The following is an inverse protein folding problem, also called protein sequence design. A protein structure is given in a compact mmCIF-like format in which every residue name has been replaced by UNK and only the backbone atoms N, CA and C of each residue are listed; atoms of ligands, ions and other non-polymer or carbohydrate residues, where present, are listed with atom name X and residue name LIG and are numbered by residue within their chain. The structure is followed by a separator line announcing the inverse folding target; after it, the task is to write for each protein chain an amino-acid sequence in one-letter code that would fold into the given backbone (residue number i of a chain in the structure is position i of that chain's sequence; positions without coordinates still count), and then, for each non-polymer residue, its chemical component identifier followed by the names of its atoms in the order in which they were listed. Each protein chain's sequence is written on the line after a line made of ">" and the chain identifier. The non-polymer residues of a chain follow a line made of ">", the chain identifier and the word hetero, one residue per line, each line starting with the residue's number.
data_IF_507319802941
#
_entry.id   IF_507319802941
#
_cell.length_a   1.000
_cell.length_b   1.000
_cell.length_c   1.000
_cell.angle_alpha   90.00
_cell.angle_beta   90.00
_cell.angle_gamma   90.00
#
_symmetry.space_group_name_H-M   'P 1'
#
loop_
_entity.id
_entity.type
_entity.pdbx_description
1 polymer ?
#
# COMPACT_ATOMS: atom_id res chain seq x y z
N UNK A 1 40.63 -50.71 34.60
CA UNK A 1 41.13 -49.44 33.66
C UNK A 1 40.30 -48.68 33.33
N UNK A 2 40.08 -47.39 34.08
CA UNK A 2 39.40 -46.53 33.27
C UNK A 2 40.29 -45.35 31.50
N UNK A 3 40.04 -45.50 31.05
CA UNK A 3 40.76 -44.54 29.84
C UNK A 3 39.65 -44.27 28.48
N UNK A 4 39.36 -43.42 28.66
CA UNK A 4 39.01 -42.15 27.77
C UNK A 4 38.81 -42.94 26.45
N UNK A 5 37.47 -43.19 25.53
CA UNK A 5 36.69 -43.19 24.46
C UNK A 5 36.33 -42.14 23.60
N UNK A 6 36.39 -41.18 24.99
CA UNK A 6 36.18 -39.42 24.50
C UNK A 6 37.12 -38.20 24.24
N UNK A 7 38.50 -38.75 24.14
CA UNK A 7 39.01 -38.04 23.93
C UNK A 7 39.66 -38.34 22.74
N UNK A 8 39.74 -36.85 21.92
CA UNK A 8 39.91 -37.03 20.36
C UNK A 8 41.24 -36.17 20.36
N UNK A 9 41.69 -36.84 19.12
CA UNK A 9 43.09 -36.64 18.90
C UNK A 9 43.44 -35.43 19.10
N UNK A 10 44.84 -34.27 19.43
CA UNK A 10 44.79 -33.06 18.55
C UNK A 10 44.75 -32.75 17.38
N UNK A 11 45.63 -34.03 16.59
CA UNK A 11 45.15 -33.82 15.12
C UNK A 11 43.45 -33.74 14.92
N UNK A 12 42.69 -34.24 15.63
CA UNK A 12 41.03 -34.54 14.97
C UNK A 12 40.54 -33.03 15.56
N UNK A 13 41.06 -32.46 16.71
CA UNK A 13 40.61 -31.47 17.09
C UNK A 13 41.34 -30.14 15.94
N UNK A 14 42.45 -30.38 15.45
CA UNK A 14 42.99 -29.48 14.32
C UNK A 14 41.92 -29.15 13.27
N UNK A 15 41.78 -30.64 12.98
CA UNK A 15 40.91 -30.77 11.49
C UNK A 15 39.72 -30.55 11.86
N UNK A 16 38.96 -30.50 13.15
CA UNK A 16 37.90 -29.97 13.27
C UNK A 16 37.64 -28.57 13.23
N UNK A 17 38.93 -27.70 14.08
CA UNK A 17 38.68 -26.42 14.24
C UNK A 17 38.84 -26.01 12.77
N UNK A 18 39.43 -26.34 11.58
CA UNK A 18 40.01 -25.82 10.50
C UNK A 18 39.08 -25.70 9.96
N UNK A 19 37.91 -27.25 9.37
CA UNK A 19 36.47 -27.21 9.00
C UNK A 19 35.52 -26.21 9.65
N UNK A 20 35.95 -25.75 10.74
CA UNK A 20 34.45 -24.83 11.48
C UNK A 20 34.99 -23.44 11.23
N UNK A 21 36.31 -23.10 10.79
CA UNK A 21 37.13 -21.58 10.63
C UNK A 21 36.63 -21.43 9.11
N UNK A 22 36.85 -22.41 8.30
CA UNK A 22 36.14 -22.17 7.12
C UNK A 22 34.69 -22.00 7.17
N UNK A 23 34.17 -22.73 7.41
CA UNK A 23 32.57 -22.57 7.81
C UNK A 23 32.30 -21.06 8.00
N UNK A 24 32.89 -20.56 9.33
CA UNK A 24 32.61 -19.20 9.62
C UNK A 24 33.09 -18.33 8.75
N UNK A 25 34.26 -18.61 7.48
CA UNK A 25 34.59 -17.64 6.86
C UNK A 25 33.30 -17.61 5.49
N UNK A 26 33.17 -18.49 5.33
CA UNK A 26 31.98 -18.69 4.10
C UNK A 26 30.77 -18.24 4.65
N UNK A 27 30.34 -18.43 5.60
CA UNK A 27 29.08 -17.77 6.09
C UNK A 27 29.56 -16.23 6.50
N UNK A 28 30.81 -15.79 6.84
CA UNK A 28 31.07 -14.43 7.18
C UNK A 28 31.07 -13.49 5.16
N UNK A 29 31.51 -14.04 4.35
CA UNK A 29 31.10 -13.83 3.06
C UNK A 29 29.83 -13.89 2.81
N UNK A 30 28.53 -14.66 2.82
CA UNK A 30 27.29 -14.85 2.49
C UNK A 30 26.64 -13.65 3.65
N UNK A 31 27.42 -13.26 5.26
CA UNK A 31 26.63 -12.42 5.60
C UNK A 31 27.11 -10.96 4.72
N UNK A 32 27.70 -10.63 4.27
CA UNK A 32 28.62 -9.68 3.75
C UNK A 32 27.54 -9.34 2.17
N UNK A 33 27.43 -10.34 1.51
CA UNK A 33 26.42 -10.32 0.31
C UNK A 33 25.29 -10.10 0.89
N UNK A 34 24.76 -10.62 2.13
CA UNK A 34 23.31 -9.98 1.99
C UNK A 34 23.50 -8.62 2.75
N UNK A 35 24.10 -8.27 3.10
CA UNK A 35 24.51 -7.14 3.88
C UNK A 35 24.51 -6.04 2.64
N UNK A 36 25.40 -6.10 1.69
CA UNK A 36 25.82 -5.26 0.80
C UNK A 36 24.05 -5.40 -0.68
N UNK A 37 23.28 -6.39 -0.65
CA UNK A 37 21.76 -6.55 -0.99
C UNK A 37 20.70 -5.71 -0.65
N UNK A 38 20.93 -5.55 0.96
CA UNK A 38 20.36 -5.00 1.62
C UNK A 38 20.43 -3.75 1.68
N UNK A 39 21.83 -2.94 1.68
CA UNK A 39 21.64 -1.96 1.60
C UNK A 39 21.38 -1.38 0.12
N UNK A 40 21.58 -1.76 -1.42
CA UNK A 40 21.46 -2.13 -2.41
C UNK A 40 19.71 -1.67 -2.48
N UNK A 41 18.91 -2.58 -1.89
CA UNK A 41 17.52 -2.48 -1.88
C UNK A 41 17.38 -1.22 -1.07
N UNK A 42 17.55 -0.75 0.01
CA UNK A 42 16.82 0.38 1.12
C UNK A 42 17.68 1.77 -0.04
N UNK A 43 18.56 1.93 -0.75
CA UNK A 43 18.84 3.23 -1.50
C UNK A 43 17.80 3.19 -2.58
N UNK A 44 17.32 1.82 -3.45
CA UNK A 44 16.31 1.67 -4.35
C UNK A 44 14.58 2.29 -3.98
N UNK A 45 14.01 1.90 -2.50
CA UNK A 45 13.47 2.05 -1.96
C UNK A 45 13.68 3.88 -1.38
N UNK A 46 14.52 4.01 -1.12
CA UNK A 46 14.01 5.39 -0.82
C UNK A 46 14.26 6.56 -2.17
N UNK A 47 14.74 5.72 -3.55
CA UNK A 47 14.73 6.70 -4.55
C UNK A 47 13.09 6.38 -5.36
N UNK A 48 12.56 5.69 -5.07
CA UNK A 48 10.97 5.49 -5.39
C UNK A 48 10.34 6.09 -4.44
N UNK A 49 10.21 5.94 -2.92
CA UNK A 49 9.89 7.24 -1.95
C UNK A 49 10.03 8.45 -2.06
N UNK A 50 11.35 8.64 -2.67
CA UNK A 50 11.31 10.15 -3.39
C UNK A 50 10.71 10.87 -4.71
N UNK A 51 9.93 9.69 -5.23
CA UNK A 51 9.53 10.18 -6.48
C UNK A 51 7.90 9.98 -6.47
N UNK A 52 7.39 9.09 -5.41
CA UNK A 52 5.96 8.30 -5.60
C UNK A 52 5.36 9.09 -4.06
N UNK A 53 6.30 9.55 -3.16
CA UNK A 53 6.13 10.08 -1.57
C UNK A 53 6.75 11.16 -1.25
N UNK A 54 6.64 12.19 -1.90
CA UNK A 54 7.37 13.32 -1.45
C UNK A 54 6.98 13.89 -0.23
N UNK A 55 6.08 13.69 0.55
CA UNK A 55 5.12 13.84 1.14
C UNK A 55 5.31 13.16 2.60
N UNK A 56 6.25 12.30 2.60
CA UNK A 56 6.48 11.08 3.44
C UNK A 56 7.70 12.10 3.99
N UNK A 57 7.65 12.35 5.50
CA UNK A 57 8.32 12.49 6.28
C UNK A 57 8.73 11.38 7.01
N UNK A 58 10.20 11.23 7.43
CA UNK A 58 10.95 9.63 7.87
C UNK A 58 10.26 9.13 8.90
N UNK A 59 9.59 9.68 9.66
CA UNK A 59 8.49 9.41 10.60
C UNK A 59 7.01 8.86 10.04
N UNK A 60 6.99 8.91 9.43
CA UNK A 60 5.67 8.35 8.32
C UNK A 60 5.92 6.95 7.60
N UNK A 61 7.59 7.02 7.22
CA UNK A 61 8.17 5.94 6.63
C UNK A 61 7.31 4.53 6.91
N UNK A 62 8.28 4.16 7.99
CA UNK A 62 7.66 3.08 9.05
C UNK A 62 6.08 2.53 9.06
N UNK A 63 5.25 3.54 8.98
CA UNK A 63 3.69 3.52 9.27
C UNK A 63 3.51 2.81 7.19
N UNK A 64 4.33 3.69 6.25
CA UNK A 64 3.63 3.27 4.93
C UNK A 64 4.31 1.51 4.83
N UNK A 65 5.27 1.10 5.29
CA UNK A 65 5.94 -0.13 5.13
C UNK A 65 5.42 -0.98 5.88
N UNK A 66 4.55 -0.63 7.00
CA UNK A 66 3.74 -1.52 7.51
C UNK A 66 2.33 -1.24 6.81
N UNK A 67 1.34 -0.63 6.54
CA UNK A 67 0.30 -1.01 5.50
C UNK A 67 1.14 -1.47 4.41
N UNK A 68 2.11 -1.73 3.77
CA UNK A 68 2.74 -2.06 2.75
C UNK A 68 2.96 -3.80 3.01
N UNK A 69 3.47 -3.78 3.75
CA UNK A 69 3.57 -5.15 4.47
C UNK A 69 2.03 -5.92 4.87
N UNK A 70 1.10 -5.27 5.41
CA UNK A 70 -0.74 -5.44 5.14
C UNK A 70 -1.09 -6.46 4.45
N UNK A 71 -1.49 -7.71 4.98
CA UNK A 71 -2.00 -8.70 4.23
C UNK A 71 -3.38 -9.08 4.47
N UNK A 72 -4.17 -8.02 5.71
CA UNK A 72 -5.32 -7.88 5.85
C UNK A 72 -6.68 -7.39 5.10
N UNK A 73 -7.80 -8.07 5.02
CA UNK A 73 -8.82 -7.76 3.99
C UNK A 73 -9.19 -6.51 4.33
N UNK A 74 -8.88 -5.67 5.68
CA UNK A 74 -9.16 -4.18 5.79
C UNK A 74 -7.83 -3.69 5.82
N UNK A 75 -7.62 -2.64 4.32
CA UNK A 75 -6.65 -2.15 4.40
C UNK A 75 -6.87 -0.51 4.65
N UNK A 76 -6.46 0.12 5.70
CA UNK A 76 -6.17 1.02 6.59
C UNK A 76 -4.95 1.79 6.40
N UNK A 77 -5.01 3.08 5.36
CA UNK A 77 -3.75 3.88 4.91
C UNK A 77 -4.18 5.39 5.39
N UNK A 78 -4.81 5.48 6.91
CA UNK A 78 -5.33 6.84 6.81
C UNK A 78 -4.28 8.15 7.52
N UNK A 79 -3.14 7.55 7.68
CA UNK A 79 -1.78 8.29 7.70
C UNK A 79 -0.55 8.10 6.78
N UNK A 80 -0.56 7.71 5.61
CA UNK A 80 0.20 7.79 4.41
C UNK A 80 -0.31 8.03 3.22
N UNK A 81 0.38 8.58 2.56
CA UNK A 81 -0.01 8.34 1.13
C UNK A 81 -0.44 7.83 0.41
N UNK A 82 -1.58 8.11 -0.27
CA UNK A 82 -2.65 7.39 -1.46
C UNK A 82 -1.27 6.85 -2.36
N UNK A 83 -0.73 7.56 -3.00
CA UNK A 83 0.38 7.31 -4.68
C UNK A 83 0.83 5.51 -4.28
N UNK A 84 1.56 5.56 -3.62
CA UNK A 84 2.23 4.06 -3.03
C UNK A 84 1.30 3.11 -2.79
N UNK A 85 -0.17 3.42 -2.11
CA UNK A 85 -0.69 2.82 -2.34
C UNK A 85 -1.62 2.14 -3.27
N UNK A 86 -1.73 2.70 -4.32
CA UNK A 86 -2.83 2.76 -5.14
C UNK A 86 -1.34 1.75 -6.32
N UNK A 87 -0.23 2.71 -6.19
CA UNK A 87 0.42 1.45 -7.58
C UNK A 87 0.50 0.09 -6.60
N UNK A 88 1.22 -0.15 -5.42
CA UNK A 88 0.68 -1.16 -4.99
C UNK A 88 -0.58 -2.34 -4.90
N UNK A 89 -1.87 -1.53 -4.67
CA UNK A 89 -3.27 -2.58 -5.58
C UNK A 89 -3.06 -2.55 -7.00
N UNK A 90 -2.16 -1.99 -7.86
CA UNK A 90 -2.24 -2.16 -9.44
C UNK A 90 -1.64 -2.97 -9.57
N UNK A 91 -0.88 -3.28 -9.07
CA UNK A 91 0.36 -4.73 -8.63
C UNK A 91 -0.29 -5.64 -7.94
N UNK A 92 -0.88 -5.84 -8.33
CA UNK A 92 -1.72 -7.01 -7.06
C UNK A 92 -1.15 -7.89 -5.58
N UNK A 93 -0.30 -6.47 -4.93
CA UNK A 93 0.14 -6.51 -3.75
C UNK A 93 -0.83 -6.92 -2.84
N UNK A 94 -2.07 -6.57 -2.53
CA UNK A 94 -3.13 -6.39 -1.90
C UNK A 94 -4.06 -7.10 -2.58
N UNK A 95 -3.85 -8.58 -2.78
CA UNK A 95 -4.72 -9.61 -3.39
C UNK A 95 -5.78 -10.24 -2.51
N UNK A 96 -5.89 -10.03 -1.28
CA UNK A 96 -7.01 -9.84 -0.18
C UNK A 96 -7.86 -8.84 0.10
N UNK A 97 -7.57 -7.41 -0.26
CA UNK A 97 -8.38 -6.53 0.61
C UNK A 97 -9.61 -6.16 -0.42
N UNK A 98 -10.46 -6.59 0.45
CA UNK A 98 -11.98 -5.96 0.67
C UNK A 98 -12.48 -4.74 0.81
N UNK A 99 -12.07 -3.81 1.79
CA UNK A 99 -12.44 -2.95 2.02
C UNK A 99 -10.97 -1.87 2.66
N UNK A 100 -11.21 -0.47 2.10
CA UNK A 100 -10.51 0.52 1.87
C UNK A 100 -10.57 1.66 3.22
N UNK A 101 -9.99 2.07 3.70
CA UNK A 101 -10.48 3.05 4.55
C UNK A 101 -8.67 4.24 5.24
N UNK A 102 -9.15 5.25 4.42
CA UNK A 102 -8.32 6.54 4.45
C UNK A 102 -8.96 7.85 5.30
N UNK A 103 -9.38 7.61 5.96
CA UNK A 103 -10.37 8.33 6.92
C UNK A 103 -9.44 9.64 7.51
N UNK A 104 -9.96 10.77 7.35
CA UNK A 104 -9.63 12.01 7.53
C UNK A 104 -7.92 11.79 7.26
N UNK A 105 -7.05 11.32 6.03
CA UNK A 105 -5.91 11.30 5.38
C UNK A 105 -5.87 12.59 4.74
N UNK A 106 -4.37 13.41 5.47
CA UNK A 106 -4.32 14.29 4.78
C UNK A 106 -3.55 15.05 3.37
N UNK A 107 -3.16 13.47 3.05
CA UNK A 107 -2.18 13.38 1.13
C UNK A 107 -3.45 13.11 0.39
N UNK A 108 -4.81 13.05 1.11
CA UNK A 108 -5.93 12.76 -0.20
C UNK A 108 -6.19 14.33 -0.62
N UNK A 109 -6.01 13.72 -1.96
CA UNK A 109 -6.53 15.21 -2.92
C UNK A 109 -6.74 15.07 -4.05
N UNK A 110 -7.79 15.29 -5.00
CA UNK A 110 -8.23 15.17 -6.47
C UNK A 110 -7.51 14.60 -7.27
N UNK A 111 -6.47 14.70 -7.35
CA UNK A 111 -5.75 14.13 -8.04
C UNK A 111 -5.06 12.19 -7.99
N UNK A 112 -4.60 12.23 -6.47
CA UNK A 112 -4.85 10.84 -5.98
C UNK A 112 -6.05 10.31 -5.66
N UNK A 113 -6.78 10.39 -5.76
CA UNK A 113 -8.27 9.81 -5.70
C UNK A 113 -8.40 9.33 -7.03
N UNK A 114 -8.28 10.46 -8.11
CA UNK A 114 -8.23 9.74 -9.52
C UNK A 114 -7.27 8.94 -10.03
N UNK A 115 -6.22 8.87 -9.94
CA UNK A 115 -5.47 7.81 -9.57
C UNK A 115 -6.12 6.38 -9.64
N UNK A 116 -6.46 6.41 -8.19
CA UNK A 116 -7.11 5.43 -7.39
C UNK A 116 -8.51 4.83 -7.92
N UNK A 117 -9.29 5.93 -8.79
CA UNK A 117 -10.53 5.53 -9.23
C UNK A 117 -10.43 4.84 -10.49
N UNK A 118 -9.20 5.21 -11.43
CA UNK A 118 -8.77 4.52 -12.34
C UNK A 118 -7.77 2.98 -11.95
N UNK A 119 -7.29 2.99 -11.18
CA UNK A 119 -6.82 1.68 -10.81
C UNK A 119 -7.94 0.58 -10.43
N UNK A 120 -9.00 1.09 -9.47
CA UNK A 120 -10.02 -0.16 -8.98
C UNK A 120 -11.48 -0.31 -10.04
N UNK A 121 -11.00 0.58 -10.85
CA UNK A 121 -12.18 0.28 -12.17
C UNK A 121 -11.47 -0.16 -13.20
N UNK A 122 -10.10 -0.41 -13.64
CA UNK A 122 -9.38 -1.20 -14.66
C UNK A 122 -8.54 -2.07 -14.15
N UNK A 123 -8.32 -2.34 -12.37
CA UNK A 123 -7.82 -3.68 -12.02
C UNK A 123 -8.68 -4.74 -12.00
N UNK A 124 -8.62 -6.17 -12.88
CA UNK A 124 -9.75 -6.76 -12.23
C UNK A 124 -9.36 -7.84 -10.76
N UNK A 125 -7.91 -7.69 -10.53
CA UNK A 125 -8.11 -8.15 -8.93
C UNK A 125 -9.14 -7.39 -7.85
N UNK A 126 -9.22 -6.28 -8.17
CA UNK A 126 -9.44 -5.24 -7.49
C UNK A 126 -11.22 -5.10 -7.50
N UNK A 127 -11.57 -5.95 -8.28
CA UNK A 127 -13.27 -6.35 -8.22
C UNK A 127 -14.25 -6.34 -6.82
N UNK A 128 -13.21 -7.51 -6.64
CA UNK A 128 -13.59 -7.93 -4.98
C UNK A 128 -13.26 -6.77 -3.99
N UNK A 129 -13.05 -5.58 -3.81
CA UNK A 129 -13.00 -4.31 -3.27
C UNK A 129 -14.90 -4.28 -2.68
N UNK A 130 -15.20 -3.85 -1.91
CA UNK A 130 -16.61 -4.10 -1.49
C UNK A 130 -16.69 -2.08 -1.02
N UNK A 131 -15.57 -1.92 -0.37
CA UNK A 131 -15.76 -0.56 0.23
C UNK A 131 -14.56 0.87 0.10
N UNK A 132 -14.82 1.64 0.20
CA UNK A 132 -13.72 2.36 -0.10
C UNK A 132 -14.56 3.60 0.78
N UNK A 133 -13.72 4.01 2.13
CA UNK A 133 -14.17 5.24 2.71
C UNK A 133 -12.79 6.17 2.72
N UNK A 134 -13.08 7.59 2.64
CA UNK A 134 -12.20 8.81 3.01
C UNK A 134 -12.85 9.86 2.93
N UNK A 135 -13.42 9.50 4.37
CA UNK A 135 -14.45 10.87 5.14
C UNK A 135 -13.46 11.66 5.81
N UNK A 136 -13.67 12.93 5.95
CA UNK A 136 -12.79 13.88 6.68
C UNK A 136 -11.65 14.35 5.50
N UNK A 137 -11.64 13.80 4.13
CA UNK A 137 -10.51 13.98 3.14
C UNK A 137 -10.86 15.44 2.47
N UNK A 138 -9.99 16.16 1.92
CA UNK A 138 -9.73 17.41 0.94
C UNK A 138 -10.28 16.90 -0.19
N UNK A 139 -10.92 16.16 -0.82
CA UNK A 139 -11.40 15.13 -2.28
C UNK A 139 -12.47 16.02 -2.39
N UNK A 140 -12.64 16.80 -3.53
CA UNK A 140 -14.19 17.52 -3.66
C UNK A 140 -14.78 17.05 -4.64
N UNK A 141 -16.17 17.70 -5.28
CA UNK A 141 -16.82 16.52 -6.21
C UNK A 141 -16.25 16.53 -7.63
N UNK A 142 -14.80 17.27 -8.14
CA UNK A 142 -13.87 16.82 -8.92
C UNK A 142 -13.11 15.37 -8.95
N UNK A 143 -12.64 14.68 -7.63
CA UNK A 143 -12.14 13.38 -7.28
C UNK A 143 -13.24 12.87 -7.35
N UNK A 144 -14.65 12.91 -6.87
CA UNK A 144 -15.38 12.20 -6.56
C UNK A 144 -16.10 11.52 -7.84
N UNK A 145 -16.58 12.77 -9.19
CA UNK A 145 -16.77 12.08 -10.11
C UNK A 145 -16.31 10.75 -10.43
N UNK A 146 -14.95 11.12 -10.52
CA UNK A 146 -14.23 9.40 -11.60
C UNK A 146 -14.34 8.37 -10.61
N UNK A 147 -14.75 8.75 -9.43
CA UNK A 147 -15.20 7.33 -8.41
C UNK A 147 -16.96 7.00 -8.76
N UNK A 148 -17.55 7.93 -8.94
CA UNK A 148 -18.50 7.74 -9.31
C UNK A 148 -19.23 7.02 -10.72
N UNK A 149 -18.33 7.36 -12.00
CA UNK A 149 -18.03 6.98 -12.66
C UNK A 149 -17.63 5.21 -12.67
N UNK A 150 -16.58 4.89 -12.35
CA UNK A 150 -15.89 3.78 -11.95
C UNK A 150 -17.23 3.04 -11.17
N UNK A 151 -18.09 3.59 -10.53
CA UNK A 151 -19.12 2.78 -10.05
C UNK A 151 -20.36 2.39 -10.46
N UNK A 152 -20.76 3.64 -11.54
CA UNK A 152 -21.64 3.51 -12.46
C UNK A 152 -21.25 2.13 -13.50
N UNK A 153 -19.92 1.57 -14.07
CA UNK A 153 -19.67 0.80 -15.05
C UNK A 153 -19.55 -0.48 -14.15
N UNK A 154 -19.41 -0.43 -12.32
CA UNK A 154 -19.28 -1.52 -12.16
C UNK A 154 -20.22 -2.71 -11.26
N UNK A 155 -20.27 -3.71 -11.80
CA UNK A 155 -21.95 -4.89 -11.69
C UNK A 155 -21.52 -5.80 -10.45
N UNK A 156 -20.50 -5.54 -9.53
CA UNK A 156 -20.27 -5.89 -8.34
C UNK A 156 -20.57 -4.91 -7.30
N UNK A 157 -21.01 -5.41 -5.97
CA UNK A 157 -21.09 -4.38 -4.83
C UNK A 157 -20.57 -3.63 -4.15
N UNK A 158 -20.49 -2.33 -4.20
CA UNK A 158 -19.58 -0.97 -3.96
C UNK A 158 -19.91 0.11 -2.74
N UNK A 159 -19.40 0.12 -1.93
CA UNK A 159 -19.86 1.35 -1.13
C UNK A 159 -18.84 2.34 -1.10
N UNK A 160 -19.36 3.82 -1.03
CA UNK A 160 -18.48 4.58 -1.00
C UNK A 160 -18.93 5.35 0.24
N UNK A 161 -17.85 6.14 1.08
CA UNK A 161 -18.15 6.49 2.32
C UNK A 161 -17.33 7.83 1.88
N UNK A 162 -17.97 9.32 1.81
CA UNK A 162 -17.59 10.42 1.97
C UNK A 162 -17.28 11.67 2.58
N UNK A 163 -18.22 11.29 3.81
CA UNK A 163 -18.48 12.38 4.98
C UNK A 163 -17.53 13.93 5.28
N UNK A 164 -18.48 14.33 5.76
CA UNK A 164 -17.38 15.21 6.42
C UNK A 164 -16.08 16.12 5.40
N UNK A 165 -16.21 16.36 4.51
CA UNK A 165 -15.52 16.70 3.44
C UNK A 165 -14.80 17.62 4.21
N UNK A 166 -13.65 18.23 3.87
CA UNK A 166 -13.01 19.41 4.78
C UNK A 166 -12.91 20.38 3.02
N UNK A 167 -13.70 21.65 3.64
CA UNK A 167 -13.66 22.90 2.67
C UNK A 167 -12.67 23.12 1.91
N UNK A 168 -12.01 23.23 0.59
CA UNK A 168 -10.85 23.86 -0.34
C UNK A 168 -11.26 25.07 -0.91
N UNK A 169 -10.00 25.87 -0.55
CA UNK A 169 -10.49 27.08 -0.90
C UNK A 169 -10.05 27.63 -2.55
N UNK A 170 -10.12 26.65 -3.23
CA UNK A 170 -10.04 26.43 -4.87
C UNK A 170 -11.60 26.06 -5.22
N UNK A 171 -12.57 26.82 -6.02
CA UNK A 171 -13.88 26.20 -6.28
C UNK A 171 -13.71 25.45 -7.17
N UNK A 172 -14.75 24.39 -7.41
CA UNK A 172 -14.53 23.31 -8.17
C UNK A 172 -14.68 23.67 -9.66
N UNK A 173 -14.51 23.99 -10.56
CA UNK A 173 -14.96 24.03 -12.09
C UNK A 173 -16.34 23.97 -12.43
N UNK A 174 -17.11 24.41 -13.05
CA UNK A 174 -19.08 24.34 -12.86
C UNK A 174 -19.17 23.06 -13.89
N UNK A 175 -18.58 22.76 -14.62
CA UNK A 175 -18.28 21.85 -15.52
C UNK A 175 -18.10 20.37 -14.98
N UNK A 176 -17.32 20.36 -14.19
CA UNK A 176 -17.03 19.06 -12.90
C UNK A 176 -18.32 18.90 -11.43
N UNK A 177 -19.00 20.11 -11.77
CA UNK A 177 -20.28 20.03 -10.83
C UNK A 177 -21.31 19.72 -11.53
N UNK A 178 -21.47 19.70 -12.45
CA UNK A 178 -22.55 19.11 -13.49
C UNK A 178 -22.37 17.75 -13.70
N UNK A 179 -21.66 17.58 -14.01
CA UNK A 179 -21.36 15.80 -14.38
C UNK A 179 -21.18 15.18 -13.21
N UNK A 180 -20.73 15.63 -11.81
CA UNK A 180 -20.54 15.17 -10.66
C UNK A 180 -22.01 14.93 -10.34
N UNK A 181 -23.20 15.61 -10.45
CA UNK A 181 -24.49 15.90 -10.40
C UNK A 181 -25.13 14.42 -11.08
N UNK A 182 -24.67 14.52 -12.32
CA UNK A 182 -25.18 13.65 -13.38
C UNK A 182 -24.60 12.43 -12.88
N UNK A 183 -23.19 11.85 -12.76
CA UNK A 183 -22.85 11.04 -12.35
C UNK A 183 -23.77 10.17 -10.73
N UNK A 184 -23.65 11.24 -10.01
CA UNK A 184 -24.32 11.08 -8.18
C UNK A 184 -26.29 10.30 -8.77
N UNK A 185 -26.44 11.08 -9.68
CA UNK A 185 -27.92 10.51 -10.07
C UNK A 185 -28.36 8.89 -10.52
N UNK A 186 -27.04 8.56 -11.88
CA UNK A 186 -26.70 7.67 -12.17
C UNK A 186 -26.83 6.39 -11.31
N UNK A 187 -25.59 6.93 -10.32
CA UNK A 187 -25.16 5.24 -9.21
C UNK A 187 -26.03 5.54 -8.34
N UNK A 188 -26.95 6.53 -7.62
CA UNK A 188 -27.91 6.47 -6.87
C UNK A 188 -29.43 5.34 -7.16
N UNK A 189 -29.23 5.26 -8.85
CA UNK A 189 -30.31 4.58 -9.09
C UNK A 189 -29.71 2.67 -9.18
N UNK A 190 -28.44 2.47 -9.10
CA UNK A 190 -28.00 1.02 -8.70
C UNK A 190 -28.21 0.93 -7.84
N UNK A 191 -28.71 -0.73 -7.62
CA UNK A 191 -28.98 -1.61 -6.33
C UNK A 191 -28.12 -1.88 -5.34
N UNK A 192 -26.50 -1.93 -6.44
CA UNK A 192 -25.65 -2.69 -5.79
C UNK A 192 -24.25 -2.13 -5.00
N UNK A 193 -24.81 -0.52 -5.61
CA UNK A 193 -24.16 0.88 -4.72
C UNK A 193 -24.27 1.25 -3.86
N UNK A 194 -23.98 1.62 -2.95
CA UNK A 194 -24.14 2.45 -1.91
C UNK A 194 -23.35 3.92 -2.16
N UNK A 195 -23.57 4.66 -1.61
CA UNK A 195 -23.22 6.28 -1.20
C UNK A 195 -23.44 7.01 -0.04
N UNK A 196 -22.44 7.29 1.01
CA UNK A 196 -22.39 8.18 1.81
C UNK A 196 -21.62 9.09 1.61
N UNK A 197 -22.86 10.53 1.54
CA UNK A 197 -21.42 11.61 1.04
C UNK A 197 -21.64 12.85 2.16
#
# INVERSE_FOLDING_TARGET
>A
MYGDGDRKTISELRRDAAAVRRRILDQTVQLQRVQNATARASRLIDQLLRLFATEVTENDRDALFAVLASISEDLDFSNVPLIPIAIALANDHFSNVKRIRAVRNRFLDDNSVIFLAHVLRFSPSLSQVELLDISGTRVTEKGLFFLLEMMEERETPFALIAKDRVPTEIPVAVEFMQKYQLALRKVGRKSNCALTL
#
